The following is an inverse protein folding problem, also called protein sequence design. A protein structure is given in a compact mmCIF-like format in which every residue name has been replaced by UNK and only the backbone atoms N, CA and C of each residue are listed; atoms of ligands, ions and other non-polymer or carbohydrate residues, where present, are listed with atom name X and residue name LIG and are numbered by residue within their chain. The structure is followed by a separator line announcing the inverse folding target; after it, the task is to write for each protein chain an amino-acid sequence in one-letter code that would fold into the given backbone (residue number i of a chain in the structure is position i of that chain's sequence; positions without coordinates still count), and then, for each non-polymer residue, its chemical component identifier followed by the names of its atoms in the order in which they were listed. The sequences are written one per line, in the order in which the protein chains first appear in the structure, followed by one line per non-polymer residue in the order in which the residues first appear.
data_IF_701516326003
#
_entry.id   IF_701516326003
#
_cell.length_a   1.000
_cell.length_b   1.000
_cell.length_c   1.000
_cell.angle_alpha   90.00
_cell.angle_beta   90.00
_cell.angle_gamma   90.00
#
_symmetry.space_group_name_H-M   'P 1'
#
loop_
_entity.id
_entity.type
_entity.pdbx_description
1 polymer ?
#
# COMPACT_ATOMS: atom_id res chain seq x y z
N UNK A 1 19.63 12.52 3.59
CA UNK A 1 20.33 12.97 2.12
C UNK A 1 19.09 13.12 1.28
N UNK A 2 19.65 14.39 0.44
CA UNK A 2 18.29 14.48 -0.63
C UNK A 2 18.48 13.74 -1.95
N UNK A 3 18.38 12.58 -1.79
CA UNK A 3 18.64 11.57 -3.09
C UNK A 3 17.96 10.31 -2.55
N UNK A 4 17.29 10.64 -1.80
CA UNK A 4 16.36 9.24 -0.68
C UNK A 4 15.26 9.33 -0.32
N UNK A 5 13.95 9.32 -0.74
CA UNK A 5 12.31 9.85 -0.13
C UNK A 5 12.55 9.07 1.47
N UNK A 6 12.07 9.80 2.33
CA UNK A 6 11.43 9.63 3.41
C UNK A 6 10.31 9.01 3.85
N UNK A 7 10.00 7.56 4.01
CA UNK A 7 9.01 6.64 4.18
C UNK A 7 8.05 6.47 5.65
N UNK A 8 7.12 6.83 5.97
CA UNK A 8 6.38 6.28 7.00
C UNK A 8 5.19 5.54 7.22
N UNK A 9 4.77 4.98 8.40
CA UNK A 9 3.90 3.99 8.22
C UNK A 9 2.75 4.60 9.09
N UNK A 10 1.40 4.90 9.22
CA UNK A 10 0.41 5.40 9.36
C UNK A 10 -0.73 4.66 9.47
N UNK A 11 -1.36 4.46 10.46
CA UNK A 11 -2.26 3.69 11.38
C UNK A 11 -1.91 1.80 11.25
N UNK A 12 -0.98 1.96 11.60
CA UNK A 12 0.07 0.80 11.17
C UNK A 12 0.35 -0.16 12.62
N UNK A 13 0.14 -1.21 12.92
CA UNK A 13 -0.31 -1.82 11.51
C UNK A 13 -1.53 -2.31 11.75
N UNK A 14 -2.74 -2.22 12.50
CA UNK A 14 -3.71 -2.84 12.59
C UNK A 14 -5.01 -1.84 11.27
N UNK A 15 -4.98 0.01 10.97
CA UNK A 15 -5.68 0.88 10.51
C UNK A 15 -6.87 0.50 10.93
N UNK A 16 -6.83 0.09 12.31
CA UNK A 16 -8.33 0.68 13.40
C UNK A 16 -8.41 2.15 13.94
N UNK A 17 -7.03 2.77 13.86
CA UNK A 17 -7.69 4.09 14.23
C UNK A 17 -8.79 4.89 13.28
N UNK A 18 -9.32 5.66 14.04
CA UNK A 18 -10.19 6.70 13.23
C UNK A 18 -9.39 7.38 11.62
N UNK A 19 -10.46 8.11 10.92
CA UNK A 19 -9.72 8.77 10.02
C UNK A 19 -9.11 10.26 10.25
N UNK A 20 -9.79 11.02 11.36
CA UNK A 20 -8.96 11.71 11.91
C UNK A 20 -7.78 12.02 12.49
N UNK A 21 -7.68 10.57 13.37
CA UNK A 21 -6.18 10.38 13.69
C UNK A 21 -4.97 10.02 13.02
N UNK A 22 -5.65 8.99 11.77
CA UNK A 22 -4.64 8.50 10.63
C UNK A 22 -4.13 10.21 9.98
N UNK A 23 -5.36 10.98 9.70
CA UNK A 23 -5.48 12.29 8.99
C UNK A 23 -4.32 13.24 9.54
N UNK A 24 -4.24 13.02 11.37
CA UNK A 24 -3.38 13.94 12.32
C UNK A 24 -1.64 13.49 12.11
N UNK A 25 -1.67 11.87 12.05
CA UNK A 25 -0.70 11.13 11.32
C UNK A 25 0.18 11.55 10.18
N UNK A 26 -0.69 11.77 9.52
CA UNK A 26 -0.42 12.04 7.56
C UNK A 26 0.44 13.41 7.96
N UNK A 27 -0.22 14.26 8.51
CA UNK A 27 0.41 15.74 8.67
C UNK A 27 1.40 16.06 9.54
N UNK A 28 1.38 15.14 10.59
CA UNK A 28 2.78 15.12 11.44
C UNK A 28 4.23 14.70 10.32
N UNK A 29 3.61 13.88 10.36
CA UNK A 29 4.84 13.22 9.45
C UNK A 29 5.26 13.89 8.15
N UNK A 30 4.57 14.52 7.39
CA UNK A 30 4.96 15.23 6.56
C UNK A 30 5.76 16.70 7.05
N UNK A 31 5.19 16.64 8.10
CA UNK A 31 5.26 18.30 8.76
C UNK A 31 7.19 18.43 9.63
N UNK A 32 7.47 16.54 9.39
CA UNK A 32 8.64 15.86 9.92
C UNK A 32 9.73 15.83 9.01
N UNK A 33 9.01 16.26 7.55
CA UNK A 33 10.34 15.79 6.71
C UNK A 33 9.89 14.49 5.72
N UNK A 34 8.98 14.07 5.81
CA UNK A 34 8.60 12.74 5.56
C UNK A 34 8.26 13.19 3.44
N UNK A 35 8.10 12.20 2.64
CA UNK A 35 7.55 12.67 0.97
C UNK A 35 7.00 11.56 0.84
N UNK A 36 6.71 10.49 1.80
CA UNK A 36 5.97 9.07 1.15
C UNK A 36 5.35 8.67 2.63
N UNK A 37 4.12 8.40 2.53
CA UNK A 37 3.09 8.08 3.42
C UNK A 37 2.80 6.41 3.18
N UNK A 38 2.56 5.51 4.37
CA UNK A 38 2.04 4.27 3.47
C UNK A 38 1.06 3.85 4.86
N UNK A 39 -0.27 3.83 4.54
CA UNK A 39 -1.69 4.18 5.19
C UNK A 39 -2.50 2.27 5.63
N UNK A 40 -2.82 1.96 6.61
CA UNK A 40 -2.98 0.84 6.00
C UNK A 40 -4.68 0.99 6.35
N UNK A 41 -5.46 0.33 5.52
CA UNK A 41 -7.19 0.74 5.42
C UNK A 41 -7.78 -0.29 6.92
N UNK A 42 -9.21 0.43 7.45
CA UNK A 42 -10.06 -0.48 8.13
C UNK A 42 -10.35 -1.46 7.38
N UNK A 43 -10.04 -2.60 7.46
CA UNK A 43 -10.22 -3.63 7.25
C UNK A 43 -11.79 -4.24 8.04
N UNK A 44 -12.27 -3.52 9.19
CA UNK A 44 -13.17 -4.23 9.82
C UNK A 44 -14.43 -3.16 8.58
N UNK A 45 -14.38 -2.51 7.96
CA UNK A 45 -15.26 -1.46 7.22
C UNK A 45 -15.00 -2.59 5.88
N UNK A 46 -14.08 -3.12 5.18
CA UNK A 46 -14.15 -3.91 4.21
C UNK A 46 -14.93 -4.90 4.33
N UNK A 47 -14.76 -6.01 5.69
CA UNK A 47 -15.91 -6.96 6.09
C UNK A 47 -16.87 -6.97 6.21
N UNK A 48 -17.47 -6.02 6.93
CA UNK A 48 -18.44 -5.02 6.76
C UNK A 48 -19.32 -4.87 5.12
N UNK A 49 -18.44 -4.10 4.38
CA UNK A 49 -19.07 -4.24 2.88
C UNK A 49 -19.34 -2.35 2.95
N UNK A 50 -18.49 -2.07 3.99
CA UNK A 50 -18.37 -0.35 4.33
C UNK A 50 -17.47 0.45 3.17
N UNK A 51 -17.49 -0.21 1.69
CA UNK A 51 -16.38 0.69 0.77
C UNK A 51 -16.73 1.92 0.54
N UNK A 52 -17.82 2.87 0.76
CA UNK A 52 -18.11 3.97 0.66
C UNK A 52 -16.84 4.64 1.80
N UNK A 53 -17.46 4.05 3.17
CA UNK A 53 -16.43 4.79 4.40
C UNK A 53 -14.55 4.23 4.10
N UNK A 54 -14.40 3.31 3.44
CA UNK A 54 -12.86 3.32 3.13
C UNK A 54 -12.74 4.11 1.82
N UNK A 55 -13.02 4.34 0.82
CA UNK A 55 -12.99 5.28 -0.02
C UNK A 55 -12.78 6.96 0.64
N UNK A 56 -13.43 7.08 1.00
CA UNK A 56 -13.68 8.58 2.14
C UNK A 56 -12.59 8.62 2.68
N UNK A 57 -12.30 7.75 3.78
CA UNK A 57 -11.11 7.73 4.29
C UNK A 57 -9.81 7.93 3.21
N UNK A 58 -9.23 7.09 2.30
CA UNK A 58 -8.37 6.99 1.35
C UNK A 58 -8.42 8.28 0.53
N UNK A 59 -9.28 8.74 0.51
CA UNK A 59 -9.89 10.61 -0.23
C UNK A 59 -9.38 11.64 0.77
N UNK A 60 -9.97 11.37 2.28
CA UNK A 60 -9.25 12.27 2.99
C UNK A 60 -7.75 11.91 3.93
N UNK A 61 -7.09 10.81 3.66
CA UNK A 61 -5.76 10.84 3.62
C UNK A 61 -5.06 11.09 2.34
N UNK A 62 -5.23 11.03 1.12
CA UNK A 62 -4.75 11.69 0.04
C UNK A 62 -5.03 13.16 0.15
N UNK A 63 -5.71 14.24 0.39
CA UNK A 63 -6.19 15.15 0.67
C UNK A 63 -4.78 15.77 1.87
N UNK A 64 -4.89 15.08 2.70
CA UNK A 64 -3.92 15.50 4.13
C UNK A 64 -2.31 15.15 3.70
N UNK A 65 -1.92 14.71 2.64
CA UNK A 65 -0.91 14.12 2.13
C UNK A 65 -0.22 15.38 1.05
N UNK A 66 -1.59 15.60 0.42
CA UNK A 66 -1.08 16.75 -0.67
C UNK A 66 -0.75 16.33 -2.31
N UNK A 67 0.51 16.97 -2.31
CA UNK A 67 1.57 16.34 -3.43
C UNK A 67 2.86 15.56 -2.95
N UNK A 68 2.36 14.57 -1.46
CA UNK A 68 3.17 13.57 -1.36
C UNK A 68 2.91 12.51 -1.60
N UNK A 69 3.17 11.53 -2.12
CA UNK A 69 2.90 9.42 -2.18
C UNK A 69 2.24 8.80 -1.17
N UNK A 70 1.53 8.93 -1.19
CA UNK A 70 0.49 7.97 -0.73
C UNK A 70 0.32 6.61 -1.18
N UNK A 71 0.40 5.80 -0.06
CA UNK A 71 0.67 4.09 -0.74
C UNK A 71 -0.34 3.74 0.43
N UNK A 72 -1.62 2.77 -0.44
CA UNK A 72 -2.76 2.23 0.50
C UNK A 72 -2.28 0.93 0.76
N UNK A 73 -2.22 0.46 2.13
CA UNK A 73 -1.92 -0.95 2.09
C UNK A 73 -3.41 -1.43 2.64
N UNK A 74 -3.31 -2.41 1.65
CA UNK A 74 -5.11 -2.94 1.85
C UNK A 74 -4.99 -4.52 2.63
N UNK A 75 -3.83 -5.23 3.00
CA UNK A 75 -3.60 -6.39 3.47
C UNK A 75 -3.98 -7.48 3.40
N UNK A 76 -4.17 -8.01 1.71
CA UNK A 76 -4.66 -8.92 0.89
C UNK A 76 -4.98 -10.53 1.25
N UNK A 77 -4.34 -10.89 3.12
CA UNK A 77 -4.20 -12.23 3.29
C UNK A 77 -5.37 -12.38 4.23
N UNK A 78 -6.52 -10.83 4.29
CA UNK A 78 -8.01 -11.26 5.32
C UNK A 78 -8.94 -10.93 4.13
N UNK A 79 -8.48 -11.18 2.67
CA UNK A 79 -9.59 -10.40 1.55
C UNK A 79 -9.62 -11.74 0.77
N UNK A 80 -11.06 -11.45 0.29
CA UNK A 80 -11.11 -12.19 -0.62
C UNK A 80 -11.10 -11.36 -1.93
N UNK A 81 -11.27 -12.09 -3.17
CA UNK A 81 -10.46 -11.39 -4.60
C UNK A 81 -11.80 -10.67 -4.90
N UNK A 82 -13.01 -10.37 -4.51
CA UNK A 82 -14.25 -9.61 -4.83
C UNK A 82 -13.87 -8.37 -3.87
N UNK A 83 -13.59 -8.85 -2.85
CA UNK A 83 -13.20 -7.49 -2.03
C UNK A 83 -11.80 -6.92 -2.27
N UNK A 84 -10.85 -7.17 -2.90
CA UNK A 84 -9.60 -6.92 -3.18
C UNK A 84 -9.72 -5.77 -4.78
N UNK A 85 -10.63 -6.29 -5.34
CA UNK A 85 -11.37 -6.18 -6.63
C UNK A 85 -11.92 -4.83 -6.30
N UNK A 86 -12.63 -4.53 -5.28
CA UNK A 86 -13.63 -3.18 -4.79
C UNK A 86 -12.70 -2.65 -4.34
N UNK A 87 -11.52 -2.34 -3.46
CA UNK A 87 -10.99 -1.68 -2.90
C UNK A 87 -9.79 -1.19 -4.26
N UNK A 88 -9.43 -1.94 -5.47
CA UNK A 88 -8.67 -1.51 -6.30
C UNK A 88 -9.87 -0.26 -6.70
N UNK A 89 -10.92 -0.01 -6.67
CA UNK A 89 -11.43 0.63 -7.42
C UNK A 89 -11.47 1.90 -6.44
N UNK A 90 -11.72 2.23 -4.91
CA UNK A 90 -11.64 2.37 -3.78
C UNK A 90 -10.39 3.35 -3.83
N UNK A 91 -9.08 2.51 -4.25
CA UNK A 91 -8.18 3.50 -4.41
C UNK A 91 -7.83 4.22 -5.82
N UNK A 92 -7.99 4.15 -6.68
CA UNK A 92 -7.88 4.39 -7.92
C UNK A 92 -9.48 5.72 -8.24
N UNK A 93 -10.62 5.82 -7.80
CA UNK A 93 -11.45 7.17 -6.80
C UNK A 93 -10.67 7.60 -6.32
N UNK A 94 -9.96 7.10 -4.94
CA UNK A 94 -9.14 8.58 -4.49
C UNK A 94 -7.98 8.72 -4.44
N UNK A 95 -7.24 8.63 -5.92
CA UNK A 95 -6.53 9.07 -6.37
C UNK A 95 -5.20 8.73 -5.53
N UNK A 96 -5.51 7.48 -5.01
CA UNK A 96 -4.02 7.17 -4.38
C UNK A 96 -2.79 6.89 -5.37
N UNK A 97 -1.37 6.61 -4.97
CA UNK A 97 -0.53 6.95 -6.15
C UNK A 97 0.06 5.15 -6.09
N UNK A 98 -0.23 4.36 -5.08
CA UNK A 98 -0.02 3.53 -4.48
C UNK A 98 -1.11 2.45 -4.27
N UNK A 99 -1.53 1.58 -4.58
CA UNK A 99 -1.95 0.29 -3.56
C UNK A 99 -0.63 -0.92 -3.20
N UNK A 100 -0.75 -0.99 -1.97
CA UNK A 100 0.41 -1.87 -1.41
C UNK A 100 0.03 -3.47 -1.07
N UNK A 101 0.34 -4.43 -1.14
CA UNK A 101 0.00 -5.96 -1.05
C UNK A 101 -0.02 -6.01 0.55
N UNK A 102 1.23 -5.50 1.62
CA UNK A 102 1.00 -6.38 2.91
C UNK A 102 1.78 -5.29 3.64
N UNK A 103 1.61 -5.61 5.41
CA UNK A 103 2.41 -4.64 6.17
C UNK A 103 3.46 -5.42 6.59
N UNK A 104 3.60 -6.77 6.43
CA UNK A 104 4.14 -7.74 7.18
C UNK A 104 4.14 -8.31 8.27
N UNK A 105 3.11 -7.91 9.10
CA UNK A 105 2.36 -8.89 10.31
C UNK A 105 1.55 -9.16 10.21
N UNK A 106 0.57 -9.65 8.84
CA UNK A 106 -0.29 -10.53 8.17
C UNK A 106 0.23 -11.53 8.76
N UNK A 107 -1.05 -12.99 8.00
CA UNK A 107 -0.82 -14.33 7.84
C UNK A 107 0.02 -14.57 6.51
N UNK A 108 -0.08 -13.78 5.49
CA UNK A 108 0.03 -14.12 4.04
C UNK A 108 1.35 -13.13 3.38
N UNK A 109 1.74 -12.84 2.13
CA UNK A 109 2.60 -11.73 1.97
C UNK A 109 1.92 -11.87 0.41
N UNK A 110 2.61 -10.80 -0.24
CA UNK A 110 2.80 -10.88 -1.79
C UNK A 110 2.55 -11.83 -2.44
N UNK A 111 1.63 -12.04 -3.36
CA UNK A 111 1.31 -13.56 -4.54
C UNK A 111 1.55 -12.86 -5.68
N UNK A 112 1.53 -13.18 -6.70
CA UNK A 112 1.59 -13.10 -7.97
C UNK A 112 0.36 -13.14 -9.00
N UNK A 113 -0.39 -13.78 -8.28
CA UNK A 113 -2.47 -13.66 -8.21
C UNK A 113 -2.91 -12.24 -7.85
N UNK A 114 -2.04 -11.78 -6.66
CA UNK A 114 -2.78 -10.47 -6.39
C UNK A 114 -2.14 -9.32 -7.27
N UNK A 115 -1.25 -9.30 -7.87
CA UNK A 115 -0.20 -8.72 -8.75
C UNK A 115 -0.54 -8.43 -9.66
N UNK A 116 -1.50 -9.77 -10.61
CA UNK A 116 -1.98 -10.03 -11.83
C UNK A 116 -3.54 -9.07 -11.46
N UNK A 117 -4.26 -9.52 -10.44
CA UNK A 117 -5.37 -8.99 -10.15
C UNK A 117 -5.58 -7.25 -9.94
N UNK A 118 -4.65 -6.91 -9.14
CA UNK A 118 -4.28 -5.20 -9.45
C UNK A 118 -4.37 -4.94 -10.90
N UNK A 119 -3.16 -5.78 -11.10
CA UNK A 119 -2.97 -4.79 -12.77
C UNK A 119 -4.34 -4.89 -13.64
N UNK A 120 -5.13 -5.88 -13.46
CA UNK A 120 -6.16 -5.88 -14.61
C UNK A 120 -7.33 -4.78 -13.59
N UNK A 121 -7.74 -4.42 -12.78
CA UNK A 121 -8.60 -3.65 -11.72
C UNK A 121 -7.99 -2.48 -11.19
N UNK A 122 -6.76 -1.60 -11.21
CA UNK A 122 -6.52 -0.37 -11.02
C UNK A 122 -6.64 0.53 -12.02
N UNK A 123 -6.70 1.66 -11.59
CA UNK A 123 -6.36 2.96 -12.63
C UNK A 123 -5.36 3.27 -13.50
N UNK A 124 -4.91 3.32 -14.31
CA UNK A 124 -3.69 3.67 -15.12
C UNK A 124 -2.71 4.75 -14.40
N UNK A 125 -3.74 5.34 -13.73
CA UNK A 125 -2.60 6.43 -12.52
C UNK A 125 -2.02 5.53 -10.91
N UNK A 126 -2.81 4.96 -10.90
CA UNK A 126 -2.34 4.03 -10.00
C UNK A 126 -1.47 2.93 -10.02
N UNK A 127 -0.18 3.12 -8.92
CA UNK A 127 0.82 1.92 -8.79
C UNK A 127 1.07 1.13 -7.75
N UNK A 128 1.60 0.58 -8.30
CA UNK A 128 1.72 -1.03 -7.09
C UNK A 128 3.06 -0.75 -6.60
N UNK A 129 2.77 -1.72 -5.57
CA UNK A 129 4.36 -1.75 -4.52
C UNK A 129 3.53 -3.43 -3.80
N UNK A 130 4.85 -4.53 -4.15
CA UNK A 130 4.92 -5.73 -3.57
C UNK A 130 5.69 -5.44 -2.38
N UNK A 131 5.23 -6.57 -0.92
CA UNK A 131 6.12 -6.30 0.31
C UNK A 131 5.45 -7.74 0.86
N UNK A 132 6.57 -8.21 1.39
CA UNK A 132 6.55 -9.68 2.31
C UNK A 132 6.85 -10.84 0.57
N UNK A 133 7.28 -12.06 1.57
CA UNK A 133 7.56 -13.12 0.80
C UNK A 133 8.66 -13.18 -0.45
N UNK A 134 9.37 -11.73 -0.68
CA UNK A 134 10.49 -11.74 -1.84
C UNK A 134 11.45 -11.57 -0.95
N UNK A 135 12.37 -12.76 -1.09
CA UNK A 135 13.44 -13.36 -0.38
C UNK A 135 14.92 -13.68 -1.70
N UNK A 136 14.46 -13.59 -3.03
CA UNK A 136 15.47 -14.04 -3.64
C UNK A 136 15.57 -12.16 -5.30
N UNK A 137 16.62 -12.46 -5.70
CA UNK A 137 16.49 -11.76 -7.23
C UNK A 137 15.56 -12.43 -8.18
N UNK A 138 15.34 -13.53 -8.45
CA UNK A 138 14.50 -14.32 -8.97
C UNK A 138 12.87 -13.83 -8.12
N UNK A 139 12.44 -14.20 -7.21
CA UNK A 139 11.36 -13.45 -6.67
C UNK A 139 10.63 -11.75 -7.67
N UNK A 140 11.85 -11.59 -6.96
CA UNK A 140 11.88 -9.58 -7.49
C UNK A 140 12.14 -9.25 -8.60
N UNK A 141 12.31 -10.02 -9.76
CA UNK A 141 12.26 -10.31 -11.44
C UNK A 141 10.64 -10.59 -11.44
N UNK A 142 10.48 -11.56 -11.17
CA UNK A 142 8.84 -11.84 -11.31
C UNK A 142 7.79 -10.59 -11.25
N UNK A 143 8.14 -10.12 -9.72
CA UNK A 143 7.19 -9.43 -9.26
C UNK A 143 7.20 -8.15 -10.18
N UNK A 144 8.41 -8.01 -10.96
CA UNK A 144 8.23 -6.52 -11.35
C UNK A 144 7.98 -6.79 -13.01
N UNK A 145 8.12 -7.95 -13.36
CA UNK A 145 7.51 -8.51 -14.79
C UNK A 145 5.65 -9.17 -14.56
N UNK A 146 5.38 -9.14 -13.80
CA UNK A 146 3.78 -8.92 -13.47
C UNK A 146 3.71 -7.30 -12.93
N UNK A 147 4.55 -6.99 -13.37
CA UNK A 147 3.97 -4.80 -13.36
C UNK A 147 3.58 -4.18 -12.03
N UNK A 148 3.94 -4.77 -10.83
CA UNK A 148 4.86 -3.92 -9.51
C UNK A 148 5.98 -2.82 -9.99
N UNK A 149 5.92 -1.85 -9.69
CA UNK A 149 6.86 -0.38 -9.86
C UNK A 149 7.57 -0.60 -8.33
N UNK A 150 7.45 -0.94 -7.58
CA UNK A 150 8.02 -1.10 -6.51
C UNK A 150 8.14 -2.22 -5.52
N UNK A 151 8.54 -2.92 -5.07
CA UNK A 151 9.04 -3.86 -3.76
C UNK A 151 9.63 -3.24 -2.64
N UNK A 152 9.11 -4.34 -1.67
CA UNK A 152 9.39 -3.94 -0.07
C UNK A 152 9.94 -5.45 0.41
N UNK A 153 11.27 -5.65 0.71
CA UNK A 153 11.84 -6.79 1.17
C UNK A 153 13.05 -6.55 2.29
N UNK A 154 13.59 -6.63 2.94
CA UNK A 154 14.32 -6.99 4.01
C UNK A 154 15.67 -7.10 3.83
N UNK A 155 15.87 -8.21 2.69
CA UNK A 155 16.77 -8.94 2.15
C UNK A 155 17.49 -7.94 1.03
N UNK A 156 16.78 -6.41 0.46
CA UNK A 156 17.23 -6.12 -0.30
C UNK A 156 18.53 -5.79 -0.63
N UNK A 157 19.77 -5.42 0.14
CA UNK A 157 21.10 -5.67 0.78
C UNK A 157 21.73 -6.61 0.24
N UNK A 158 21.20 -7.54 0.57
CA UNK A 158 21.93 -9.17 0.80
C UNK A 158 21.61 -9.51 -1.56
N UNK A 159 20.47 -9.49 -1.57
CA UNK A 159 20.36 -9.63 -3.09
C UNK A 159 21.13 -8.80 -3.92
N UNK A 160 21.65 -7.47 -3.76
CA UNK A 160 22.51 -6.32 -4.59
C UNK A 160 24.10 -6.95 -4.25
N UNK A 161 24.14 -7.30 -3.74
CA UNK A 161 25.50 -8.03 -2.89
C UNK A 161 26.43 -9.18 -3.65
N UNK A 162 25.13 -10.10 -3.47
CA UNK A 162 25.30 -11.18 -4.70
C UNK A 162 25.70 -11.57 -5.90
N UNK A 163 26.28 -10.56 -6.59
CA UNK A 163 26.87 -10.10 -8.03
C UNK A 163 28.30 -10.30 -8.38
#
# INVERSE_FOLDING_TARGET
GDKINICTVIGFPLGYNTTETKVFEVKDAIAKGCSEVDVVINIGHVKNGDFDKVEAEIKALKEAAGDKILKVIIETCYLTDDEKVKLCQCVTNAKADYIKIFTGFGTGGATIEDIRLFAQNIGSDVKMKAAGGVKSREDLEIFLEAGCDRIGTSSAVKMLEEN
#
